data_IF_664488737445
#
_entry.id   IF_664488737445
#
_cell.length_a   1.000
_cell.length_b   1.000
_cell.length_c   1.000
_cell.angle_alpha   90.00
_cell.angle_beta   90.00
_cell.angle_gamma   90.00
#
_symmetry.space_group_name_H-M   'P 1'
#
loop_
_entity.id
_entity.type
_entity.pdbx_description
1 polymer ?
#
# COMPACT_ATOMS: atom_id res chain seq x y z
N UNK A 1 85.26 -37.05 -9.55
CA UNK A 1 84.63 -35.76 -8.73
C UNK A 1 83.42 -35.14 -9.38
N UNK A 2 83.12 -35.06 -10.79
CA UNK A 2 81.83 -35.20 -11.09
C UNK A 2 80.90 -36.02 -11.46
N UNK A 3 81.08 -37.28 -11.19
CA UNK A 3 80.00 -38.72 -10.98
C UNK A 3 79.87 -38.73 -9.98
N UNK A 4 80.07 -38.33 -8.62
CA UNK A 4 79.70 -38.42 -7.25
C UNK A 4 78.36 -37.16 -7.09
N UNK A 5 78.59 -36.17 -7.86
CA UNK A 5 77.66 -34.97 -7.97
C UNK A 5 76.15 -34.87 -8.09
N UNK A 6 76.51 -36.03 -9.45
CA UNK A 6 75.59 -35.58 -10.09
C UNK A 6 74.04 -37.37 -9.60
N UNK A 7 74.76 -38.09 -8.57
CA UNK A 7 74.47 -39.08 -8.01
C UNK A 7 73.13 -38.50 -6.71
N UNK A 8 73.86 -37.68 -6.14
CA UNK A 8 73.29 -36.80 -5.16
C UNK A 8 72.49 -36.29 -5.40
N UNK A 9 72.35 -34.99 -6.93
CA UNK A 9 71.40 -34.92 -7.40
C UNK A 9 70.04 -35.70 -7.67
N UNK A 10 70.53 -36.42 -8.14
CA UNK A 10 69.22 -37.31 -8.13
C UNK A 10 68.67 -37.99 -7.67
N UNK A 11 69.32 -38.20 -6.05
CA UNK A 11 68.81 -38.74 -4.66
C UNK A 11 67.53 -37.52 -4.29
N UNK A 12 68.08 -36.49 -4.26
CA UNK A 12 67.57 -35.36 -3.64
C UNK A 12 66.39 -34.76 -4.41
N UNK A 13 66.37 -35.01 -5.76
CA UNK A 13 65.05 -34.93 -6.75
C UNK A 13 63.45 -36.20 -6.24
N UNK A 14 64.38 -37.02 -6.00
CA UNK A 14 63.31 -38.57 -6.16
C UNK A 14 62.26 -38.06 -4.67
N UNK A 15 62.87 -37.56 -3.78
CA UNK A 15 62.20 -37.10 -2.53
C UNK A 15 61.50 -36.03 -2.24
N UNK A 16 61.56 -35.27 -3.11
CA UNK A 16 59.91 -34.09 -3.24
C UNK A 16 58.79 -34.77 -4.04
N UNK A 17 58.67 -35.87 -4.17
CA UNK A 17 57.25 -35.81 -5.19
C UNK A 17 56.62 -36.91 -4.94
N UNK A 18 56.55 -37.55 -3.13
CA UNK A 18 55.39 -38.24 -2.35
C UNK A 18 55.19 -37.59 -1.46
N UNK A 19 54.74 -36.78 -1.26
CA UNK A 19 53.92 -36.13 -0.29
C UNK A 19 52.04 -35.40 -0.69
N UNK A 20 51.89 -36.39 -1.70
CA UNK A 20 50.10 -36.08 -1.48
C UNK A 20 49.84 -36.71 -0.60
N UNK A 21 49.35 -35.72 0.44
CA UNK A 21 48.52 -36.10 1.73
C UNK A 21 47.26 -36.38 1.19
N UNK A 22 47.15 -38.02 1.11
CA UNK A 22 45.65 -38.30 0.49
C UNK A 22 44.51 -37.23 2.25
N UNK A 23 43.48 -37.13 1.14
CA UNK A 23 42.51 -36.66 2.54
C UNK A 23 42.51 -38.49 2.86
N UNK A 24 42.01 -38.39 4.16
CA UNK A 24 41.98 -39.43 5.34
C UNK A 24 40.54 -40.33 4.73
N UNK A 25 40.27 -40.97 4.69
CA UNK A 25 39.38 -41.78 4.18
C UNK A 25 37.78 -41.46 5.30
N UNK A 26 38.42 -41.30 6.58
CA UNK A 26 37.51 -40.61 7.56
C UNK A 26 36.72 -39.61 7.16
N UNK A 27 37.81 -38.79 6.64
CA UNK A 27 37.22 -37.42 6.13
C UNK A 27 36.52 -37.10 4.91
N UNK A 28 36.89 -37.71 4.21
CA UNK A 28 36.32 -38.07 3.13
C UNK A 28 34.64 -38.79 3.28
N UNK A 29 34.62 -39.79 4.32
CA UNK A 29 33.34 -40.50 4.48
C UNK A 29 32.82 -39.17 5.37
N UNK A 30 32.96 -38.95 6.16
CA UNK A 30 32.58 -37.14 7.31
C UNK A 30 31.90 -35.83 6.39
N UNK A 31 32.49 -35.79 5.48
CA UNK A 31 32.21 -35.06 4.23
C UNK A 31 31.11 -35.59 3.27
N UNK A 32 31.19 -36.56 3.14
CA UNK A 32 29.70 -37.01 2.24
C UNK A 32 28.87 -37.39 3.00
N UNK A 33 29.03 -37.79 4.32
CA UNK A 33 27.82 -37.79 5.22
C UNK A 33 26.82 -36.52 5.65
N UNK A 34 28.21 -35.12 5.80
CA UNK A 34 27.44 -33.79 6.12
C UNK A 34 26.93 -33.62 4.80
N UNK A 35 27.58 -33.94 3.37
CA UNK A 35 26.77 -32.94 2.32
C UNK A 35 25.56 -33.56 2.02
N UNK A 36 24.99 -35.38 2.68
CA UNK A 36 23.98 -35.96 2.72
C UNK A 36 23.19 -35.24 3.42
N UNK A 37 23.50 -35.07 4.78
CA UNK A 37 22.72 -34.25 5.96
C UNK A 37 22.09 -32.79 5.22
N UNK A 38 23.34 -32.26 4.31
CA UNK A 38 22.97 -30.88 3.88
C UNK A 38 22.25 -30.37 2.86
N UNK A 39 22.22 -31.66 1.85
CA UNK A 39 21.16 -32.10 0.71
C UNK A 39 20.16 -32.15 1.00
N UNK A 40 19.52 -33.55 2.53
CA UNK A 40 18.94 -33.78 3.06
C UNK A 40 17.68 -32.69 3.34
N UNK A 41 18.59 -31.70 4.43
CA UNK A 41 17.84 -30.33 5.02
C UNK A 41 17.24 -29.50 4.05
N UNK A 42 18.19 -29.20 2.90
CA UNK A 42 17.72 -28.27 2.06
C UNK A 42 15.98 -29.03 0.82
N UNK A 43 16.66 -30.43 0.74
CA UNK A 43 15.10 -31.09 0.24
C UNK A 43 13.83 -30.90 1.01
N UNK A 44 13.95 -31.11 2.22
CA UNK A 44 13.15 -31.24 3.09
C UNK A 44 12.60 -29.23 3.19
N UNK A 45 13.44 -28.46 3.02
CA UNK A 45 13.01 -27.13 3.56
C UNK A 45 12.11 -26.59 2.28
N UNK A 46 12.49 -27.32 0.52
CA UNK A 46 12.04 -26.52 -0.71
C UNK A 46 10.38 -27.31 -0.83
N UNK A 47 11.09 -28.76 -0.45
CA UNK A 47 9.21 -29.51 -0.17
C UNK A 47 8.02 -29.42 0.36
N UNK A 48 8.69 -28.61 2.11
CA UNK A 48 7.81 -27.37 3.18
C UNK A 48 7.57 -26.48 2.34
N UNK A 49 7.92 -25.50 2.00
CA UNK A 49 7.76 -24.60 1.26
C UNK A 49 8.18 -24.43 -0.59
N UNK A 50 7.40 -24.70 -0.65
CA UNK A 50 7.72 -25.14 -2.39
C UNK A 50 7.06 -23.50 -3.02
N UNK A 51 8.16 -22.86 -3.67
CA UNK A 51 8.66 -21.32 -4.10
C UNK A 51 7.70 -21.62 -5.27
N UNK A 52 7.77 -22.80 -6.46
CA UNK A 52 7.11 -22.63 -7.62
C UNK A 52 5.78 -22.65 -7.02
N UNK A 53 5.39 -23.79 -6.49
CA UNK A 53 3.76 -23.67 -6.10
C UNK A 53 2.99 -22.62 -5.11
N UNK A 54 3.88 -21.80 -4.26
CA UNK A 54 3.88 -20.29 -4.00
C UNK A 54 3.26 -19.55 -4.99
N UNK A 55 4.50 -19.60 -6.27
CA UNK A 55 4.32 -18.16 -7.15
C UNK A 55 3.24 -18.73 -8.23
N UNK A 56 3.05 -20.14 -8.41
CA UNK A 56 1.86 -20.66 -9.36
C UNK A 56 0.86 -20.16 -8.41
N UNK A 57 0.29 -20.56 -7.43
CA UNK A 57 -0.66 -19.75 -6.42
C UNK A 57 -1.41 -18.42 -6.75
N UNK A 58 0.57 -17.65 -6.27
CA UNK A 58 -0.40 -15.89 -6.57
C UNK A 58 -0.18 -15.41 -8.03
N UNK A 59 0.03 -15.93 -8.99
CA UNK A 59 0.04 -15.64 -10.38
C UNK A 59 -1.72 -15.72 -10.80
N UNK A 60 -1.72 -17.12 -10.50
CA UNK A 60 -3.45 -17.68 -10.73
C UNK A 60 -4.07 -16.96 -9.81
N UNK A 61 -4.22 -16.58 -8.25
CA UNK A 61 -4.63 -15.43 -7.80
C UNK A 61 -5.24 -14.31 -8.49
N UNK A 62 -4.00 -14.08 -9.05
CA UNK A 62 -3.98 -12.41 -9.52
C UNK A 62 -4.65 -12.27 -11.02
N UNK A 63 -4.38 -14.02 -11.90
CA UNK A 63 -5.10 -13.97 -12.68
C UNK A 63 -6.93 -13.77 -12.51
N UNK A 64 -7.45 -14.88 -11.46
CA UNK A 64 -8.30 -14.64 -10.76
C UNK A 64 -9.33 -12.97 -10.50
N UNK A 65 -8.40 -12.12 -10.03
CA UNK A 65 -8.80 -10.84 -9.42
C UNK A 65 -9.12 -9.74 -10.78
N UNK A 66 -8.10 -10.86 -12.07
CA UNK A 66 -8.16 -9.33 -13.08
C UNK A 66 -9.48 -9.85 -13.66
N UNK A 67 -9.68 -11.35 -13.56
CA UNK A 67 -11.11 -11.69 -14.22
C UNK A 67 -11.80 -10.90 -13.74
N UNK A 68 -12.40 -11.10 -12.46
CA UNK A 68 -13.19 -10.36 -11.66
C UNK A 68 -13.32 -8.50 -11.83
N UNK A 69 -11.97 -8.12 -11.79
CA UNK A 69 -12.67 -6.54 -12.10
C UNK A 69 -13.00 -6.63 -13.53
N UNK A 70 -12.39 -7.40 -14.75
CA UNK A 70 -12.92 -7.07 -16.04
C UNK A 70 -14.37 -7.92 -16.15
N UNK A 71 -14.60 -8.34 -15.27
CA UNK A 71 -16.24 -8.79 -15.32
C UNK A 71 -17.23 -7.59 -15.03
N UNK A 72 -16.52 -7.01 -13.72
CA UNK A 72 -17.08 -5.71 -12.46
C UNK A 72 -16.85 -4.67 -14.12
N UNK A 73 -16.36 -4.69 -14.46
CA UNK A 73 -16.41 -3.58 -15.52
C UNK A 73 -17.39 -3.49 -16.57
N UNK A 74 -17.28 -4.86 -17.11
CA UNK A 74 -18.13 -5.34 -18.29
C UNK A 74 -19.63 -5.31 -17.96
N UNK A 75 -20.29 -5.63 -16.31
CA UNK A 75 -21.49 -5.03 -16.18
C UNK A 75 -21.30 -3.56 -15.74
N UNK A 76 -20.83 -2.71 -15.41
CA UNK A 76 -20.88 -1.65 -15.43
C UNK A 76 -21.34 -0.66 -16.27
N UNK A 77 -20.49 -1.40 -17.35
CA UNK A 77 -20.77 -0.45 -18.91
C UNK A 77 -22.22 -1.30 -19.46
N UNK A 78 -22.84 -2.33 -19.24
CA UNK A 78 -24.18 -2.61 -19.63
C UNK A 78 -25.12 -2.07 -18.73
N UNK A 79 -24.47 -2.04 -17.93
CA UNK A 79 -25.62 -1.19 -16.45
C UNK A 79 -25.84 0.27 -17.56
N UNK A 80 -24.81 0.89 -17.40
CA UNK A 80 -24.73 1.92 -17.90
C UNK A 80 -25.14 2.55 -19.72
N UNK A 81 -25.14 1.28 -20.45
CA UNK A 81 -25.97 0.93 -21.51
C UNK A 81 -27.19 1.19 -21.61
N UNK A 82 -27.78 0.41 -20.17
CA UNK A 82 -29.29 0.16 -20.39
C UNK A 82 -29.91 0.55 -18.85
N UNK A 83 -29.66 1.53 -18.23
CA UNK A 83 -29.78 0.89 -17.01
C UNK A 83 -31.48 0.68 -16.05
N UNK A 84 -32.36 1.02 -17.43
CA UNK A 84 -33.83 0.75 -16.70
C UNK A 84 -34.03 -0.99 -17.25
N UNK A 85 -33.71 -1.54 -18.15
CA UNK A 85 -33.61 -3.04 -18.23
C UNK A 85 -32.85 -4.16 -17.77
N UNK A 86 -31.37 -3.45 -17.62
CA UNK A 86 -30.02 -4.50 -17.11
C UNK A 86 -30.35 -4.66 -15.71
N UNK A 87 -30.62 -6.29 -16.10
CA UNK A 87 -30.20 -7.44 -14.74
C UNK A 87 -29.16 -8.52 -15.02
N UNK A 88 -28.06 -7.61 -13.46
CA UNK A 88 -26.68 -8.61 -13.68
C UNK A 88 -27.30 -10.09 -13.49
N UNK A 89 -28.30 -10.40 -13.24
CA UNK A 89 -28.91 -11.68 -13.21
C UNK A 89 -28.79 -13.00 -14.52
N UNK A 90 -29.13 -12.05 -15.41
CA UNK A 90 -29.17 -12.41 -16.88
C UNK A 90 -27.95 -12.89 -17.87
N UNK A 91 -26.94 -11.81 -17.17
CA UNK A 91 -25.21 -12.12 -17.82
C UNK A 91 -25.25 -13.55 -17.63
N UNK A 92 -24.90 -13.85 -18.93
CA UNK A 92 -24.08 -15.48 -18.28
C UNK A 92 -22.93 -15.73 -19.93
N UNK A 93 -22.04 -15.96 -19.27
CA UNK A 93 -20.87 -15.56 -20.74
C UNK A 93 -19.99 -17.25 -20.66
N UNK A 94 -19.60 -18.12 -21.60
CA UNK A 94 -18.63 -19.03 -21.31
C UNK A 94 -18.41 -19.05 -22.64
N UNK A 95 -16.60 -20.00 -22.76
CA UNK A 95 -16.32 -19.68 -24.10
C UNK A 95 -15.26 -18.86 -24.52
N UNK A 96 -15.60 -18.67 -25.91
CA UNK A 96 -14.93 -17.86 -27.03
C UNK A 96 -16.10 -16.90 -26.62
N UNK A 97 -17.10 -16.69 -26.14
CA UNK A 97 -17.80 -15.56 -26.45
C UNK A 97 -17.36 -14.75 -24.97
N UNK A 98 -16.89 -15.70 -23.93
CA UNK A 98 -16.66 -15.05 -22.59
C UNK A 98 -15.53 -14.34 -23.34
N UNK A 99 -14.12 -14.91 -23.56
CA UNK A 99 -12.73 -14.44 -23.90
C UNK A 99 -13.45 -13.13 -24.40
N UNK A 100 -14.40 -12.61 -25.78
CA UNK A 100 -14.84 -11.80 -26.45
C UNK A 100 -14.83 -10.50 -25.48
N UNK A 101 -15.82 -10.78 -24.65
CA UNK A 101 -16.22 -9.61 -23.45
C UNK A 101 -14.96 -9.73 -22.32
N UNK A 102 -14.69 -10.83 -21.89
CA UNK A 102 -13.26 -10.67 -20.86
C UNK A 102 -11.85 -11.47 -21.28
N UNK A 103 -11.13 -10.61 -21.64
CA UNK A 103 -10.03 -11.45 -22.57
C UNK A 103 -9.14 -11.88 -21.43
N UNK A 104 -9.20 -11.55 -19.59
CA UNK A 104 -8.45 -12.01 -18.91
C UNK A 104 -8.95 -13.62 -18.90
N UNK A 105 -9.87 -13.64 -19.50
CA UNK A 105 -10.78 -15.78 -19.04
C UNK A 105 -9.71 -16.61 -19.72
N UNK A 106 -9.31 -15.98 -20.86
CA UNK A 106 -8.31 -16.37 -22.20
C UNK A 106 -7.49 -17.59 -21.73
N UNK A 107 -6.95 -17.77 -21.19
CA UNK A 107 -5.93 -18.49 -20.20
C UNK A 107 -6.92 -20.16 -19.41
N UNK A 108 -8.07 -19.42 -18.99
CA UNK A 108 -9.19 -20.60 -18.38
C UNK A 108 -10.01 -20.69 -18.88
N UNK A 109 -10.93 -20.32 -19.99
CA UNK A 109 -11.86 -20.50 -20.68
C UNK A 109 -13.13 -21.71 -20.57
N UNK A 110 -12.08 -22.68 -20.63
CA UNK A 110 -12.49 -24.08 -20.15
C UNK A 110 -12.73 -24.35 -18.93
N UNK A 111 -12.73 -23.67 -17.86
CA UNK A 111 -12.31 -23.71 -16.12
C UNK A 111 -13.26 -22.71 -15.74
N UNK A 112 -13.68 -21.91 -16.12
CA UNK A 112 -14.52 -20.66 -15.83
C UNK A 112 -15.25 -20.63 -16.63
N UNK A 113 -16.68 -19.84 -16.15
CA UNK A 113 -17.98 -19.26 -17.04
C UNK A 113 -18.04 -17.88 -16.11
N UNK A 114 -19.17 -16.90 -16.64
CA UNK A 114 -20.11 -16.19 -15.88
C UNK A 114 -21.38 -16.65 -16.41
N UNK A 115 -21.57 -16.73 -14.74
CA UNK A 115 -23.00 -17.28 -14.32
C UNK A 115 -23.80 -16.29 -13.44
N UNK A 116 -25.35 -15.74 -14.02
CA UNK A 116 -25.83 -14.89 -13.38
C UNK A 116 -24.75 -13.53 -12.68
N UNK A 117 -24.02 -13.45 -13.30
CA UNK A 117 -23.04 -12.19 -13.41
C UNK A 117 -22.14 -12.31 -12.40
N UNK A 118 -21.58 -13.87 -12.21
CA UNK A 118 -21.08 -14.11 -11.12
C UNK A 118 -20.09 -14.92 -12.05
N UNK A 119 -18.48 -15.07 -11.61
CA UNK A 119 -17.54 -15.70 -12.37
C UNK A 119 -17.69 -16.75 -11.57
N UNK A 120 -17.79 -18.40 -12.15
CA UNK A 120 -18.15 -19.60 -11.91
C UNK A 120 -17.12 -20.65 -11.68
N UNK A 121 -16.44 -20.97 -11.33
CA UNK A 121 -15.51 -22.54 -11.43
C UNK A 121 -16.30 -23.63 -12.34
N UNK A 122 -16.01 -23.86 -13.47
CA UNK A 122 -16.55 -24.69 -14.63
C UNK A 122 -15.98 -25.98 -14.64
N UNK A 123 -14.49 -26.18 -14.27
CA UNK A 123 -13.62 -27.44 -14.13
C UNK A 123 -14.47 -28.15 -12.51
N UNK A 124 -13.32 -29.56 -12.88
CA UNK A 124 -13.58 -30.26 -11.87
C UNK A 124 -13.34 -29.73 -10.68
N UNK A 125 -13.85 -30.08 -9.31
CA UNK A 125 -13.79 -29.17 -8.30
C UNK A 125 -13.33 -30.36 -6.75
N UNK A 126 -13.26 -31.61 -7.01
CA UNK A 126 -13.10 -32.82 -6.43
C UNK A 126 -10.99 -32.68 -6.60
N UNK A 127 -10.57 -32.58 -5.39
CA UNK A 127 -8.95 -32.78 -5.57
C UNK A 127 -8.29 -31.41 -6.12
N UNK A 128 -8.90 -30.44 -6.70
CA UNK A 128 -8.24 -29.62 -7.92
C UNK A 128 -7.54 -28.67 -6.68
N UNK A 129 -6.51 -28.26 -7.19
CA UNK A 129 -5.76 -26.99 -6.39
C UNK A 129 -5.78 -25.84 -6.89
N UNK A 130 -6.23 -25.88 -8.30
CA UNK A 130 -6.63 -24.43 -8.98
C UNK A 130 -8.46 -23.97 -8.43
N UNK A 131 -8.91 -25.11 -8.25
CA UNK A 131 -10.41 -24.36 -8.26
C UNK A 131 -10.08 -23.81 -6.17
N UNK A 132 -9.59 -25.00 -5.21
CA UNK A 132 -9.06 -24.56 -4.26
C UNK A 132 -8.32 -22.74 -4.34
N UNK A 133 -7.63 -22.39 -4.85
CA UNK A 133 -7.19 -21.24 -5.32
C UNK A 133 -8.43 -19.83 -5.61
N UNK A 134 -9.40 -20.76 -6.28
CA UNK A 134 -10.20 -20.13 -7.38
C UNK A 134 -11.16 -19.21 -6.18
N UNK A 135 -11.64 -20.78 -5.20
CA UNK A 135 -12.97 -20.72 -4.61
C UNK A 135 -12.19 -19.39 -3.23
N UNK A 136 -10.99 -19.48 -2.70
CA UNK A 136 -10.04 -18.98 -2.33
C UNK A 136 -10.39 -16.76 -2.64
N UNK A 137 -10.17 -17.06 -3.78
CA UNK A 137 -10.72 -15.70 -4.14
C UNK A 137 -11.50 -15.43 -4.31
N UNK A 138 -12.92 -16.05 -5.24
CA UNK A 138 -14.67 -15.82 -4.91
C UNK A 138 -15.07 -16.02 -3.98
N UNK A 139 -15.01 -17.02 -3.38
CA UNK A 139 -15.44 -17.25 -1.84
C UNK A 139 -15.21 -16.11 -0.99
N UNK A 140 -13.94 -15.86 -0.86
CA UNK A 140 -13.17 -15.06 0.22
C UNK A 140 -13.69 -13.19 0.14
N UNK A 141 -14.09 -13.10 -0.99
CA UNK A 141 -14.69 -11.81 -1.54
C UNK A 141 -16.25 -12.03 -0.75
N UNK A 142 -17.29 -13.20 -0.70
CA UNK A 142 -18.57 -13.28 -0.03
C UNK A 142 -18.28 -13.90 1.31
N UNK A 143 -17.27 -14.37 1.85
CA UNK A 143 -16.98 -14.84 3.09
C UNK A 143 -16.70 -13.36 3.74
N UNK A 144 -16.19 -12.47 3.29
CA UNK A 144 -15.48 -11.58 3.90
C UNK A 144 -16.56 -10.07 3.75
N UNK A 145 -17.54 -10.40 3.09
CA UNK A 145 -18.89 -9.31 2.96
C UNK A 145 -19.66 -9.70 3.78
N UNK A 146 -20.13 -11.14 4.48
CA UNK A 146 -20.58 -11.94 5.57
C UNK A 146 -19.82 -11.76 6.94
N UNK A 147 -18.53 -11.96 6.54
CA UNK A 147 -17.52 -11.87 8.04
C UNK A 147 -18.20 -10.23 8.54
N UNK A 148 -17.94 -8.76 7.21
CA UNK A 148 -17.94 -7.88 7.46
C UNK A 148 -19.35 -7.32 7.69
N UNK A 149 -20.26 -8.19 7.50
CA UNK A 149 -21.92 -7.87 7.96
C UNK A 149 -22.43 -6.49 8.78
N UNK A 150 -21.84 -6.97 9.57
CA UNK A 150 -21.82 -6.70 11.27
C UNK A 150 -21.30 -5.01 11.04
N UNK A 151 -20.20 -4.87 10.79
CA UNK A 151 -19.22 -4.13 10.48
C UNK A 151 -19.08 -3.04 9.62
N UNK A 152 -19.67 -3.27 8.53
CA UNK A 152 -19.66 -2.58 7.30
C UNK A 152 -21.18 -1.90 7.03
N UNK A 153 -21.14 -1.27 6.03
CA UNK A 153 -22.61 -0.80 5.76
C UNK A 153 -21.99 -1.44 4.00
N UNK A 154 -21.13 -1.40 3.36
CA UNK A 154 -20.53 -1.64 2.06
C UNK A 154 -19.76 -2.29 1.54
N UNK A 155 -19.61 -2.95 0.79
CA UNK A 155 -18.49 -3.42 0.13
C UNK A 155 -18.47 -2.96 -1.68
N UNK A 156 -17.47 -2.49 -1.93
CA UNK A 156 -17.47 -2.13 -3.15
C UNK A 156 -16.11 -2.00 -3.80
N UNK A 157 -15.88 -2.62 -5.08
CA UNK A 157 -14.62 -3.02 -5.85
C UNK A 157 -13.62 -3.78 -4.45
N UNK A 158 -14.35 -4.61 -3.57
CA UNK A 158 -13.57 -5.86 -2.49
C UNK A 158 -13.00 -4.70 -1.78
N UNK A 159 -13.40 -2.85 -1.15
CA UNK A 159 -13.64 -1.83 -0.74
C UNK A 159 -14.08 -1.94 0.52
N UNK A 160 -13.96 -2.66 2.09
CA UNK A 160 -14.83 -2.32 2.96
C UNK A 160 -15.44 -1.03 3.12
N UNK A 161 -16.39 -0.66 2.94
CA UNK A 161 -17.03 0.70 3.51
C UNK A 161 -17.70 0.60 4.42
N UNK A 162 -17.41 0.92 5.88
CA UNK A 162 -17.42 0.80 7.44
C UNK A 162 -19.00 1.63 7.35
N UNK A 163 -19.71 1.28 8.43
CA UNK A 163 -21.03 1.30 8.91
C UNK A 163 -20.68 3.24 9.12
N UNK A 164 -21.41 4.59 8.92
CA UNK A 164 -21.68 5.40 9.05
C UNK A 164 -20.83 6.38 8.10
N UNK A 165 -20.96 4.92 7.23
CA UNK A 165 -20.07 6.55 5.72
C UNK A 165 -20.89 5.38 4.57
N UNK A 166 -20.95 6.64 3.37
CA UNK A 166 -21.20 6.61 1.88
C UNK A 166 -20.07 6.49 1.22
N UNK A 167 -20.39 5.59 -0.47
CA UNK A 167 -19.49 5.68 -1.35
C UNK A 167 -20.01 7.03 -1.99
N UNK A 168 -18.78 7.65 -2.27
CA UNK A 168 -18.84 8.85 -2.99
C UNK A 168 -18.29 8.63 -4.54
N UNK A 169 -17.22 8.27 -4.63
CA UNK A 169 -16.63 7.92 -6.11
C UNK A 169 -15.32 7.46 -5.97
N UNK A 170 -14.93 7.15 -7.49
CA UNK A 170 -13.87 6.46 -7.38
C UNK A 170 -13.76 4.82 -7.25
N UNK A 171 -12.47 4.12 -7.66
CA UNK A 171 -12.63 2.86 -7.41
C UNK A 171 -11.10 2.46 -6.46
N UNK A 172 -11.20 1.12 -6.18
CA UNK A 172 -9.87 0.56 -5.65
C UNK A 172 -8.57 1.51 -6.10
N UNK A 173 -8.48 1.27 -7.93
CA UNK A 173 -7.04 1.79 -7.97
C UNK A 173 -6.98 3.46 -8.49
N UNK A 174 -8.21 3.62 -8.73
CA UNK A 174 -7.89 5.12 -8.77
C UNK A 174 -8.42 6.18 -7.21
N UNK A 175 -8.46 5.47 -6.19
CA UNK A 175 -8.71 5.93 -4.60
C UNK A 175 -10.19 6.17 -4.88
N UNK A 176 -10.99 5.09 -4.12
CA UNK A 176 -12.59 5.10 -3.66
C UNK A 176 -12.42 5.97 -2.49
N UNK A 177 -13.39 7.07 -2.56
CA UNK A 177 -13.78 7.61 -1.67
C UNK A 177 -15.36 7.73 -0.77
N UNK A 178 -14.99 7.55 0.34
CA UNK A 178 -16.18 7.31 1.04
C UNK A 178 -16.78 8.92 2.06
N UNK A 179 -17.79 9.04 2.53
CA UNK A 179 -18.31 10.28 3.10
C UNK A 179 -18.68 10.06 4.17
N UNK A 180 -18.63 10.78 5.31
CA UNK A 180 -19.76 10.14 6.20
C UNK A 180 -20.83 11.54 6.81
N UNK A 181 -21.43 11.29 7.50
CA UNK A 181 -22.88 12.50 7.47
C UNK A 181 -22.32 13.94 7.61
N UNK A 182 -21.81 13.81 7.86
CA UNK A 182 -20.90 15.55 8.15
C UNK A 182 -19.78 16.43 6.90
N UNK A 183 -20.20 15.09 5.96
CA UNK A 183 -19.75 15.52 4.65
C UNK A 183 -17.61 15.39 4.87
N UNK A 184 -17.04 14.70 5.97
CA UNK A 184 -15.67 14.37 5.67
C UNK A 184 -15.68 12.95 5.10
N UNK A 185 -14.74 13.11 4.11
CA UNK A 185 -13.71 12.59 3.16
C UNK A 185 -12.56 11.78 3.00
N UNK A 186 -12.95 10.63 3.00
CA UNK A 186 -11.59 9.89 2.51
C UNK A 186 -11.47 8.73 1.76
N UNK A 187 -9.94 8.32 1.53
CA UNK A 187 -9.48 7.84 0.23
C UNK A 187 -9.17 6.63 0.72
N UNK A 188 -9.65 5.36 0.31
CA UNK A 188 -9.41 3.62 0.22
C UNK A 188 -7.60 4.06 -0.36
N UNK A 189 -6.27 3.82 0.33
CA UNK A 189 -5.19 2.96 0.23
C UNK A 189 -4.99 1.69 -0.20
N UNK A 190 -5.12 0.82 -0.87
CA UNK A 190 -5.13 -0.91 -1.07
C UNK A 190 -3.88 -1.23 -0.46
N UNK A 191 -3.51 -2.29 0.25
CA UNK A 191 -2.26 -2.15 0.97
C UNK A 191 -2.44 -4.32 1.26
N UNK A 192 -1.15 -4.78 1.54
CA UNK A 192 -1.18 -6.42 1.77
C UNK A 192 0.13 -5.92 2.35
N UNK A 193 0.69 -7.78 3.99
CA UNK A 193 1.16 -7.76 4.57
C UNK A 193 2.55 -7.13 3.83
N UNK A 194 2.87 -7.84 2.73
CA UNK A 194 4.09 -7.14 1.73
C UNK A 194 4.34 -5.68 1.67
N UNK A 195 3.34 -5.30 1.36
CA UNK A 195 3.38 -3.83 0.83
C UNK A 195 2.82 -2.50 1.84
N UNK A 196 2.23 -2.99 3.39
CA UNK A 196 2.36 -2.11 4.24
C UNK A 196 3.79 -2.02 4.79
N UNK A 197 4.62 -1.45 4.49
CA UNK A 197 6.02 -1.60 5.18
C UNK A 197 6.54 -0.27 5.42
N UNK A 198 7.36 0.40 6.24
CA UNK A 198 8.37 2.00 5.63
C UNK A 198 9.73 1.55 4.47
N UNK A 199 9.29 2.47 3.84
CA UNK A 199 9.92 2.64 2.49
C UNK A 199 11.60 3.24 3.34
N UNK A 200 12.26 2.61 3.45
CA UNK A 200 13.77 3.02 3.97
C UNK A 200 14.72 3.82 2.79
N UNK A 201 14.36 3.65 1.50
CA UNK A 201 14.87 4.63 0.64
C UNK A 201 14.51 6.16 0.32
N UNK A 202 13.36 6.46 0.91
CA UNK A 202 12.74 7.91 1.20
C UNK A 202 13.53 8.61 1.99
N UNK A 203 14.14 9.64 1.46
CA UNK A 203 15.36 10.69 1.93
C UNK A 203 14.88 11.65 3.19
N UNK A 204 16.04 12.04 4.26
CA UNK A 204 15.58 12.97 5.01
C UNK A 204 16.33 11.94 6.31
N UNK A 205 15.48 12.31 7.53
CA UNK A 205 15.60 11.42 8.72
C UNK A 205 15.45 10.34 8.67
N UNK A 206 15.86 9.37 10.10
CA UNK A 206 16.01 8.13 10.38
C UNK A 206 14.92 7.80 11.15
N UNK A 207 13.53 7.25 10.65
CA UNK A 207 12.96 7.60 12.30
C UNK A 207 13.41 6.47 13.28
N UNK A 208 13.07 7.12 14.65
CA UNK A 208 13.41 6.27 15.99
C UNK A 208 12.54 5.44 16.58
N UNK A 209 11.39 4.96 16.56
CA UNK A 209 10.21 4.40 16.78
C UNK A 209 9.02 4.52 15.73
N UNK A 210 7.92 4.41 16.29
CA UNK A 210 6.58 4.81 15.62
C UNK A 210 5.93 5.25 17.74
N UNK A 211 5.09 6.09 17.15
CA UNK A 211 3.88 6.15 18.36
C UNK A 211 2.95 5.41 18.80
N UNK A 212 2.29 5.48 19.60
CA UNK A 212 1.10 4.72 20.31
C UNK A 212 0.60 4.90 19.07
N UNK A 213 -0.65 3.96 18.60
CA UNK A 213 -1.52 4.09 17.84
C UNK A 213 -3.18 4.79 19.11
N UNK A 214 -3.90 5.11 18.05
CA UNK A 214 -5.35 5.57 19.06
C UNK A 214 -6.00 4.43 19.67
N UNK A 215 -6.16 4.96 20.77
CA UNK A 215 -7.20 3.83 21.81
C UNK A 215 -8.02 3.04 20.75
N UNK A 216 -8.00 1.38 21.52
CA UNK A 216 -8.38 0.74 20.87
C UNK A 216 -8.19 0.38 19.60
N UNK A 217 -6.43 0.77 19.42
CA UNK A 217 -5.91 -0.19 17.51
C UNK A 217 -4.88 -0.52 18.64
N UNK A 218 -4.66 -1.68 18.58
CA UNK A 218 -3.38 -2.85 19.03
C UNK A 218 -2.15 -2.97 17.74
N UNK A 219 -2.81 -3.25 17.00
CA UNK A 219 -2.31 -3.51 15.47
C UNK A 219 -2.53 -3.09 14.28
N UNK A 220 -1.91 -2.06 13.75
CA UNK A 220 -2.67 -1.33 12.05
C UNK A 220 -2.49 -2.56 11.35
N UNK A 221 -1.10 -2.90 11.37
CA UNK A 221 -0.83 -3.91 10.38
C UNK A 221 -1.51 -5.00 9.99
N UNK A 222 -2.00 -5.52 11.32
CA UNK A 222 -3.49 -6.32 11.41
C UNK A 222 -4.80 -6.14 10.88
N UNK A 223 -5.18 -5.06 11.24
CA UNK A 223 -6.18 -4.62 10.30
C UNK A 223 -6.08 -4.20 8.91
N UNK A 224 -4.98 -3.47 8.25
CA UNK A 224 -4.44 -3.37 6.87
C UNK A 224 -4.39 -4.99 6.45
N UNK A 225 -3.71 -5.71 6.76
CA UNK A 225 -4.00 -7.12 6.46
C UNK A 225 -5.63 -8.03 6.40
N UNK A 226 -6.03 -7.75 7.29
CA UNK A 226 -7.38 -8.07 7.33
C UNK A 226 -8.34 -7.39 6.47
N UNK A 227 -8.39 -6.01 6.03
CA UNK A 227 -9.28 -5.12 5.26
C UNK A 227 -8.66 -5.41 3.79
N UNK A 228 -7.37 -5.46 3.44
CA UNK A 228 -6.66 -5.29 2.41
C UNK A 228 -6.29 -3.65 2.05
N UNK A 229 -6.14 -2.95 3.07
CA UNK A 229 -5.92 -1.68 2.88
C UNK A 229 -6.43 -1.02 4.01
N UNK A 230 -6.09 0.81 3.96
CA UNK A 230 -6.60 1.15 4.90
C UNK A 230 -6.77 2.48 4.16
N UNK A 231 -7.55 3.36 5.07
CA UNK A 231 -8.29 4.93 5.04
C UNK A 231 -7.76 6.08 5.00
N UNK A 232 -6.78 7.10 4.42
CA UNK A 232 -6.61 8.62 4.77
C UNK A 232 -7.70 9.36 4.70
N UNK A 233 -7.48 10.43 5.24
CA UNK A 233 -8.45 12.00 4.67
C UNK A 233 -8.04 12.46 3.62
N UNK A 234 -9.16 12.99 2.54
CA UNK A 234 -8.92 12.99 1.06
C UNK A 234 -8.45 14.52 1.13
N UNK A 235 -8.27 14.86 2.35
CA UNK A 235 -7.94 16.44 2.29
C UNK A 235 -7.01 16.66 3.73
N UNK A 236 -6.23 17.76 3.41
CA UNK A 236 -5.42 18.08 4.74
C UNK A 236 -6.80 17.92 5.64
N UNK A 237 -6.08 18.08 7.42
CA UNK A 237 -7.21 18.21 8.66
C UNK A 237 -7.31 19.77 8.39
N UNK A 238 -8.84 20.22 8.26
CA UNK A 238 -9.17 22.03 8.30
C UNK A 238 -10.22 21.99 9.61
N UNK A 239 -9.52 23.16 9.62
CA UNK A 239 -10.42 23.92 11.31
C UNK A 239 -12.10 23.97 10.52
N UNK A 240 -13.12 23.39 11.61
CA UNK A 240 -14.40 23.77 11.27
C UNK A 240 -14.81 24.65 10.70
N UNK A 241 -15.75 24.89 10.13
CA UNK A 241 -15.78 26.18 9.69
C UNK A 241 -17.01 27.75 11.08
N UNK A 242 -17.56 26.67 11.80
CA UNK A 242 -18.02 27.17 13.15
C UNK A 242 -16.81 27.88 14.17
N UNK A 243 -16.03 27.52 13.67
CA UNK A 243 -14.25 27.86 14.58
C UNK A 243 -13.63 28.97 14.02
N UNK A 244 -13.78 30.03 14.33
CA UNK A 244 -12.56 31.32 13.17
C UNK A 244 -11.36 31.58 14.32
N UNK A 245 -11.17 30.84 15.00
CA UNK A 245 -10.18 30.88 16.23
C UNK A 245 -8.66 29.75 15.24
N UNK A 246 -7.77 29.96 14.30
CA UNK A 246 -6.78 28.88 14.13
C UNK A 246 -5.59 28.81 14.99
N UNK A 247 -5.96 29.38 16.49
CA UNK A 247 -5.55 28.74 17.77
C UNK A 247 -6.56 27.70 18.79
N UNK A 248 -7.45 27.53 18.54
CA UNK A 248 -8.22 26.79 19.21
C UNK A 248 -7.86 25.26 19.29
N UNK A 249 -7.36 24.79 20.30
CA UNK A 249 -6.79 23.46 20.19
C UNK A 249 -7.94 22.51 20.72
N UNK A 250 -9.80 23.10 20.82
CA UNK A 250 -10.05 22.05 21.25
C UNK A 250 -11.46 21.95 19.62
N UNK A 251 -11.55 22.35 19.06
CA UNK A 251 -12.19 21.94 17.91
C UNK A 251 -11.73 20.53 17.45
N UNK A 252 -12.98 19.71 16.36
CA UNK A 252 -13.14 18.28 15.85
C UNK A 252 -12.60 18.77 14.19
N UNK A 253 -11.37 18.58 13.74
CA UNK A 253 -11.05 18.40 12.59
C UNK A 253 -11.95 17.91 11.79
N UNK A 254 -11.77 18.91 10.43
CA UNK A 254 -12.99 18.34 8.89
C UNK A 254 -11.78 17.46 8.08
N UNK A 255 -12.31 16.91 6.92
CA UNK A 255 -11.53 16.70 6.12
C UNK A 255 -12.56 16.79 4.69
N UNK A 256 -12.62 18.43 4.19
CA UNK A 256 -13.51 18.87 2.97
C UNK A 256 -12.51 19.93 2.64
N UNK A 257 -13.07 19.79 1.08
CA UNK A 257 -12.83 20.46 0.01
C UNK A 257 -12.96 22.08 0.76
N UNK A 258 -12.41 22.90 0.51
CA UNK A 258 -12.05 24.56 0.91
C UNK A 258 -11.92 24.67 2.37
N UNK A 259 -11.99 23.91 3.37
CA UNK A 259 -11.43 24.43 4.72
C UNK A 259 -10.19 24.81 4.66
N UNK A 260 -10.11 25.83 5.60
CA UNK A 260 -9.12 26.30 6.09
C UNK A 260 -7.65 25.01 7.16
N UNK A 261 -6.62 25.05 6.44
CA UNK A 261 -6.03 23.92 6.95
C UNK A 261 -5.94 24.31 8.17
N UNK A 262 -6.00 23.30 9.24
CA UNK A 262 -5.28 23.29 10.54
C UNK A 262 -3.77 23.61 10.63
N UNK A 263 -3.01 24.65 10.98
CA UNK A 263 -1.69 24.93 11.22
C UNK A 263 -1.70 25.83 12.52
N UNK A 264 -0.38 25.84 12.90
CA UNK A 264 -0.25 26.60 14.11
C UNK A 264 -1.00 25.72 15.48
N UNK A 265 -0.72 24.26 15.08
CA UNK A 265 -1.16 23.36 16.29
C UNK A 265 0.38 22.59 16.61
N UNK A 266 0.52 22.47 17.96
CA UNK A 266 1.49 21.34 18.05
C UNK A 266 1.16 19.87 18.16
N UNK A 267 2.22 18.75 18.22
CA UNK A 267 1.79 17.53 17.57
C UNK A 267 1.09 17.26 19.00
N UNK A 268 0.68 17.49 20.25
CA UNK A 268 0.40 16.88 21.22
C UNK A 268 -1.61 16.53 20.85
N UNK A 269 -1.41 18.35 20.33
CA UNK A 269 -2.77 18.99 20.02
C UNK A 269 -3.45 17.80 18.86
N UNK A 270 -2.55 18.00 17.73
CA UNK A 270 -2.70 17.69 16.59
C UNK A 270 -3.46 15.71 16.53
N UNK A 271 -2.19 15.26 17.47
CA UNK A 271 -2.41 13.75 17.91
C UNK A 271 -4.06 13.67 18.26
N UNK A 272 -4.49 14.31 19.32
CA UNK A 272 -5.73 13.98 20.22
C UNK A 272 -7.11 14.57 19.64
N UNK A 273 -6.54 15.83 18.85
CA UNK A 273 -7.77 16.67 17.85
C UNK A 273 -7.96 15.13 16.70
N UNK A 274 -6.78 14.72 16.22
CA UNK A 274 -7.10 13.54 14.65
C UNK A 274 -7.42 12.10 15.47
N UNK A 275 -7.19 11.69 16.48
CA UNK A 275 -8.29 10.84 17.30
C UNK A 275 -9.52 11.11 17.77
N UNK A 276 -10.12 12.61 17.94
CA UNK A 276 -11.41 13.11 18.31
C UNK A 276 -12.45 12.79 17.35
N UNK A 277 -11.61 12.87 15.48
CA UNK A 277 -12.80 13.47 15.45
C UNK A 277 -13.73 12.63 14.65
N UNK A 278 -13.43 11.06 14.91
CA UNK A 278 -14.60 10.14 14.79
C UNK A 278 -13.93 8.93 15.41
N UNK A 279 -14.90 8.62 16.71
CA UNK A 279 -14.62 7.41 17.61
C UNK A 279 -15.87 6.74 17.89
N UNK A 280 -15.83 5.49 17.30
CA UNK A 280 -16.94 4.38 17.42
C UNK A 280 -16.83 3.17 17.27
N UNK A 281 -17.76 2.42 17.39
CA UNK A 281 -17.33 0.73 17.62
C UNK A 281 -17.16 0.23 16.60
N UNK A 282 -17.16 1.01 14.89
CA UNK A 282 -16.84 0.76 13.87
C UNK A 282 -15.18 1.01 13.48
N UNK A 283 -15.04 2.33 13.99
CA UNK A 283 -13.99 3.29 13.14
C UNK A 283 -13.25 3.94 13.90
N UNK A 284 -12.01 4.12 14.08
CA UNK A 284 -11.44 5.36 15.14
C UNK A 284 -10.56 5.98 13.61
N UNK A 285 -10.72 7.64 14.06
CA UNK A 285 -9.38 8.66 14.00
C UNK A 285 -8.21 8.40 14.41
N UNK A 286 -6.81 8.98 13.75
CA UNK A 286 -5.95 8.98 14.25
C UNK A 286 -5.08 10.44 13.69
N UNK A 287 -3.71 10.78 13.76
CA UNK A 287 -2.70 10.58 12.85
C UNK A 287 -2.12 9.70 12.08
N UNK A 288 -1.92 10.36 10.72
CA UNK A 288 -1.32 9.24 9.46
C UNK A 288 0.14 8.82 10.14
N UNK A 289 -0.15 7.38 9.57
CA UNK A 289 1.22 6.79 10.52
C UNK A 289 2.76 6.53 9.75
N UNK A 290 4.05 6.50 9.63
CA UNK A 290 4.75 6.87 8.97
C UNK A 290 4.69 5.41 7.82
N UNK A 291 3.86 3.94 8.12
CA UNK A 291 3.91 2.70 7.30
C UNK A 291 3.00 3.36 6.09
N UNK A 292 2.10 3.64 6.73
CA UNK A 292 0.50 4.44 6.09
C UNK A 292 1.15 5.34 5.05
N UNK A 293 1.95 6.65 5.52
CA UNK A 293 2.42 7.58 4.59
C UNK A 293 3.07 7.15 3.37
N UNK A 294 4.34 6.04 4.09
CA UNK A 294 5.05 5.60 2.93
C UNK A 294 3.85 4.16 2.11
N UNK A 295 3.08 3.82 2.18
CA UNK A 295 2.95 3.08 1.31
C UNK A 295 1.25 3.83 0.50
N UNK A 296 0.95 5.16 0.77
CA UNK A 296 0.63 5.79 0.13
C UNK A 296 1.39 6.24 -1.28
N UNK A 297 2.55 6.86 -0.48
CA UNK A 297 3.56 7.12 -1.62
C UNK A 297 3.62 6.06 -2.28
N UNK A 298 4.18 4.62 -2.05
CA UNK A 298 4.45 3.89 -3.00
C UNK A 298 3.25 3.17 -4.38
N UNK A 299 2.20 3.73 -3.57
CA UNK A 299 0.24 3.46 -4.47
C UNK A 299 0.44 4.30 -5.32
N UNK A 300 0.36 5.47 -5.04
CA UNK A 300 0.23 6.64 -5.85
C UNK A 300 1.32 6.71 -7.28
N UNK A 301 2.80 6.36 -7.21
CA UNK A 301 4.07 6.23 -7.90
C UNK A 301 3.42 5.82 -9.38
N UNK A 302 2.77 5.05 -9.58
CA UNK A 302 3.04 4.71 -10.97
C UNK A 302 1.94 5.25 -11.63
N UNK A 303 1.18 6.14 -10.93
CA UNK A 303 0.20 7.67 -11.56
C UNK A 303 0.63 8.31 -12.30
N UNK A 304 2.11 8.90 -11.16
CA UNK A 304 2.67 10.40 -11.73
C UNK A 304 3.35 10.33 -13.05
N UNK A 305 3.32 9.58 -13.63
CA UNK A 305 4.28 9.66 -14.59
C UNK A 305 2.75 9.87 -15.75
N UNK A 306 1.60 9.90 -15.32
CA UNK A 306 -0.02 10.13 -16.20
C UNK A 306 -0.10 11.66 -16.12
N UNK A 307 0.50 12.34 -15.24
CA UNK A 307 0.71 13.54 -14.16
C UNK A 307 1.92 14.57 -15.70
N UNK A 308 2.98 14.14 -15.65
CA UNK A 308 4.16 15.05 -16.08
C UNK A 308 5.54 13.41 -16.25
N UNK A 309 5.93 13.13 -16.91
CA UNK A 309 6.66 12.21 -17.71
C UNK A 309 8.19 12.47 -16.38
N UNK A 310 8.18 13.70 -15.90
CA UNK A 310 9.20 13.83 -14.62
C UNK A 310 8.71 13.74 -13.00
N UNK A 311 7.24 13.34 -13.13
CA UNK A 311 6.77 13.71 -11.85
C UNK A 311 7.22 12.34 -11.44
N UNK A 312 7.62 12.43 -10.19
CA UNK A 312 8.19 11.30 -9.10
C UNK A 312 8.17 11.68 -7.99
N UNK A 313 8.15 10.27 -6.79
CA UNK A 313 8.26 10.72 -5.27
C UNK A 313 9.40 11.59 -4.96
N UNK A 314 10.46 12.09 -5.96
CA UNK A 314 11.92 12.50 -5.61
C UNK A 314 11.86 14.12 -6.22
N UNK A 315 10.51 13.74 -7.04
CA UNK A 315 10.33 15.61 -7.37
C UNK A 315 8.58 15.60 -7.85
N UNK A 316 8.10 16.74 -6.81
CA UNK A 316 6.72 16.96 -6.65
C UNK A 316 6.44 18.04 -7.38
N UNK A 317 7.27 18.66 -7.91
CA UNK A 317 6.74 20.11 -8.37
C UNK A 317 5.64 20.13 -9.63
N UNK A 318 5.27 18.85 -9.91
CA UNK A 318 4.24 18.62 -10.96
C UNK A 318 2.71 18.70 -10.08
N UNK A 319 2.61 18.57 -9.23
CA UNK A 319 1.48 17.68 -8.40
C UNK A 319 1.41 17.55 -7.29
N UNK A 320 2.21 19.22 -6.48
CA UNK A 320 2.29 19.71 -5.00
C UNK A 320 2.16 21.20 -5.12
N UNK A 321 1.61 21.65 -4.13
CA UNK A 321 1.82 23.48 -3.66
C UNK A 321 3.22 24.06 -3.51
N UNK A 322 3.80 24.21 -3.97
CA UNK A 322 5.28 24.54 -3.09
C UNK A 322 6.30 25.84 -3.97
N UNK A 323 7.31 26.72 -3.79
CA UNK A 323 7.33 27.32 -4.12
C UNK A 323 8.07 27.60 -5.58
N UNK A 324 8.16 26.43 -5.82
CA UNK A 324 8.63 26.34 -7.67
C UNK A 324 7.80 25.16 -8.11
N UNK A 325 6.94 24.93 -7.64
CA UNK A 325 5.72 24.07 -9.11
C UNK A 325 5.67 24.64 -10.64
N UNK A 326 5.72 23.58 -11.13
CA UNK A 326 6.02 22.96 -12.16
C UNK A 326 4.36 23.03 -13.01
N UNK A 327 4.19 23.44 -14.66
CA UNK A 327 2.82 22.42 -14.74
C UNK A 327 3.06 21.43 -15.07
N UNK A 328 1.40 20.86 -14.74
CA UNK A 328 0.12 21.78 -14.23
C UNK A 328 0.15 22.13 -12.91
N UNK A 329 0.85 21.99 -12.18
CA UNK A 329 0.64 22.60 -10.71
C UNK A 329 1.09 24.05 -9.97
N UNK A 330 1.28 24.86 -10.90
CA UNK A 330 1.89 26.17 -10.88
C UNK A 330 1.11 27.21 -10.50
N UNK A 331 -0.27 26.66 -11.00
CA UNK A 331 -1.21 27.76 -11.03
C UNK A 331 -1.79 27.86 -9.61
N UNK A 332 -1.23 29.15 -9.02
CA UNK A 332 -2.18 29.74 -7.37
C UNK A 332 -0.85 28.73 -6.38
N UNK A 333 0.04 28.47 -6.94
CA UNK A 333 1.08 27.96 -5.74
C UNK A 333 1.90 28.70 -5.27
N UNK A 334 2.62 28.08 -4.27
CA UNK A 334 3.97 29.17 -3.16
C UNK A 334 3.13 29.81 -2.33
N UNK A 335 2.18 29.59 -1.79
CA UNK A 335 1.49 30.49 -0.67
C UNK A 335 0.35 29.04 -0.18
N UNK A 336 -0.20 29.05 0.99
CA UNK A 336 -0.77 28.87 1.34
C UNK A 336 -2.29 28.28 1.18
N UNK A 337 -2.34 27.37 0.78
CA UNK A 337 -4.11 27.30 -0.06
C UNK A 337 -5.25 26.97 1.21
N UNK A 338 -6.48 26.59 0.93
CA UNK A 338 -7.43 25.94 1.51
C UNK A 338 -7.51 24.61 1.22
N UNK A 339 -7.74 23.28 1.94
CA UNK A 339 -7.63 21.86 1.36
C UNK A 339 -8.26 21.74 0.24
N UNK A 340 -7.79 21.11 -0.72
CA UNK A 340 -7.99 20.94 -2.08
C UNK A 340 -8.58 21.88 -3.20
N UNK A 341 -7.78 23.14 -2.80
CA UNK A 341 -7.78 24.51 -3.66
C UNK A 341 -7.78 24.01 -4.90
N UNK A 342 -6.74 23.35 -5.33
CA UNK A 342 -6.33 23.13 -7.12
C UNK A 342 -6.35 21.71 -7.22
N UNK A 343 -7.08 21.43 -8.50
CA UNK A 343 -7.52 20.02 -8.78
C UNK A 343 -5.96 19.34 -9.17
N UNK A 344 -4.65 20.04 -10.01
CA UNK A 344 -3.53 19.61 -10.29
C UNK A 344 -2.62 18.84 -9.03
N UNK A 345 -3.13 19.42 -7.71
CA UNK A 345 -2.54 18.82 -6.10
C UNK A 345 -3.38 17.72 -5.79
N UNK A 346 -4.23 16.71 -6.86
CA UNK A 346 -4.83 15.54 -6.52
C UNK A 346 -4.09 14.58 -7.16
N UNK A 347 -3.46 13.62 -6.58
CA UNK A 347 -3.14 12.55 -7.17
C UNK A 347 -4.10 11.28 -6.53
N UNK A 348 -4.32 10.43 -7.53
CA UNK A 348 -5.86 9.04 -7.01
C UNK A 348 -6.54 9.46 -6.12
N UNK A 349 -7.51 10.56 -6.14
CA UNK A 349 -8.24 11.22 -5.53
C UNK A 349 -7.63 11.97 -4.30
N UNK A 350 -6.61 11.78 -3.41
CA UNK A 350 -6.01 12.64 -2.30
C UNK A 350 -5.41 13.82 -2.87
N UNK A 351 -6.21 15.20 -2.49
CA UNK A 351 -5.43 16.23 -2.49
C UNK A 351 -4.34 16.71 -1.63
N UNK A 352 -3.46 17.66 -1.91
CA UNK A 352 -2.61 18.00 -1.16
C UNK A 352 -1.39 17.24 -0.25
N UNK A 353 -1.03 15.90 -0.48
CA UNK A 353 -0.42 15.13 0.00
C UNK A 353 0.97 15.48 -0.42
N UNK A 354 1.42 16.11 -1.63
CA UNK A 354 2.52 16.86 -2.00
C UNK A 354 2.47 18.51 -1.39
N UNK A 355 3.18 19.04 -0.76
CA UNK A 355 3.32 20.53 -0.66
C UNK A 355 2.07 20.68 0.38
N UNK A 356 1.73 22.22 0.09
CA UNK A 356 0.44 22.99 0.67
C UNK A 356 0.95 23.54 2.71
N UNK A 357 1.37 22.52 3.41
CA UNK A 357 1.97 22.69 4.39
C UNK A 357 2.13 21.23 5.21
N UNK A 358 3.46 20.98 5.49
CA UNK A 358 3.97 20.08 6.33
C UNK A 358 3.11 19.08 6.94
N UNK A 359 2.66 17.50 7.09
CA UNK A 359 1.86 17.02 7.77
C UNK A 359 2.60 15.88 8.70
N UNK A 360 2.50 16.34 10.03
CA UNK A 360 2.54 15.50 11.43
C UNK A 360 2.17 14.31 11.33
N UNK A 361 2.95 13.16 11.14
CA UNK A 361 2.53 12.08 11.63
C UNK A 361 3.15 11.70 12.94
N UNK A 362 2.30 10.40 12.95
CA UNK A 362 2.96 9.53 14.33
C UNK A 362 4.13 8.88 14.68
N UNK A 363 5.10 8.76 13.35
CA UNK A 363 6.74 8.49 13.13
C UNK A 363 7.30 9.34 14.38
N UNK A 364 8.30 8.76 14.91
CA UNK A 364 8.86 8.98 15.94
C UNK A 364 10.33 9.73 15.32
N UNK A 365 10.84 10.61 15.94
CA UNK A 365 12.15 10.93 15.62
C UNK A 365 13.12 11.48 16.86
N UNK A 366 13.92 10.80 17.85
CA UNK A 366 14.25 11.60 19.36
C UNK A 366 13.13 11.68 19.93
N UNK A 367 12.66 13.04 20.72
CA UNK A 367 12.26 13.17 21.46
C UNK A 367 10.81 14.05 20.45
N UNK A 368 11.09 14.37 19.17
CA UNK A 368 9.90 14.48 18.46
C UNK A 368 9.60 13.49 17.46
N UNK A 369 8.69 14.53 16.53
CA UNK A 369 8.20 13.71 15.61
C UNK A 369 8.43 14.16 14.00
N UNK A 370 8.41 13.11 12.88
CA UNK A 370 8.50 13.12 11.74
C UNK A 370 7.64 14.03 10.97
N UNK A 371 7.95 14.38 10.05
CA UNK A 371 6.67 15.25 9.21
C UNK A 371 7.09 15.05 7.80
N UNK A 372 5.77 14.68 6.78
CA UNK A 372 6.02 14.80 5.65
C UNK A 372 5.36 15.27 4.85
N UNK A 373 5.61 15.17 3.18
CA UNK A 373 4.81 15.91 2.47
C UNK A 373 5.38 17.36 1.93
N UNK A 374 6.69 18.30 2.46
CA UNK A 374 6.73 19.11 2.19
C UNK A 374 5.63 20.56 2.69
N UNK A 375 6.15 21.62 2.25
CA UNK A 375 5.25 22.95 2.41
C UNK A 375 5.66 23.91 0.88
N UNK A 376 4.29 24.97 0.82
CA UNK A 376 4.47 25.77 -0.14
C UNK A 376 5.38 26.44 -0.14
N UNK A 377 6.48 27.03 0.84
CA UNK A 377 7.54 27.73 0.56
C UNK A 377 8.51 27.16 0.60
N UNK A 378 8.70 25.83 0.11
CA UNK A 378 9.70 25.41 -0.14
C UNK A 378 9.95 24.53 -1.32
N UNK A 379 11.13 24.12 -1.89
CA UNK A 379 11.19 23.40 -2.71
C UNK A 379 11.14 22.13 -3.40
N UNK A 380 10.22 21.41 -3.94
CA UNK A 380 9.35 20.22 -4.17
C UNK A 380 10.22 19.29 -4.42
N UNK A 381 11.37 19.41 -5.23
CA UNK A 381 12.27 18.56 -6.06
C UNK A 381 13.55 18.33 -4.76
N UNK A 382 13.53 19.30 -3.72
CA UNK A 382 14.37 18.91 -2.65
C UNK A 382 13.89 18.47 -1.36
N UNK A 383 12.60 19.06 -0.67
CA UNK A 383 11.39 18.31 -0.22
C UNK A 383 10.37 17.70 -0.48
N UNK A 384 10.47 16.58 -1.70
CA UNK A 384 9.27 16.03 -1.88
C UNK A 384 8.71 15.39 -1.12
N UNK A 385 7.33 14.85 -1.59
CA UNK A 385 6.25 13.96 -1.27
C UNK A 385 6.58 13.07 -0.15
N UNK A 386 8.08 12.18 -0.19
CA UNK A 386 8.07 11.01 0.49
C UNK A 386 9.15 11.63 1.56
N UNK A 387 9.62 12.55 1.52
CA UNK A 387 10.91 13.70 2.50
C UNK A 387 10.32 13.46 3.84
N UNK A 388 11.31 12.79 4.43
CA UNK A 388 11.00 12.81 5.86
C UNK A 388 12.17 14.17 6.65
N UNK A 389 10.97 15.18 7.05
CA UNK A 389 11.65 15.87 7.89
C UNK A 389 11.53 16.30 9.48
N UNK A 390 11.87 16.58 10.63
CA UNK A 390 11.52 16.04 11.83
C UNK A 390 11.11 17.66 12.44
N UNK A 391 10.83 17.63 13.60
CA UNK A 391 10.49 18.74 14.06
C UNK A 391 10.06 18.13 15.82
N UNK A 392 9.91 19.14 16.97
CA UNK A 392 10.07 19.21 18.41
C UNK A 392 8.43 19.09 18.48
N UNK A 393 8.07 18.64 19.28
CA UNK A 393 6.40 17.94 19.91
C UNK A 393 5.87 19.32 20.35
N UNK A 394 6.57 20.53 20.75
CA UNK A 394 6.10 21.85 20.95
C UNK A 394 5.86 22.91 20.20
N UNK A 395 6.71 22.52 18.51
CA UNK A 395 6.54 23.31 17.36
C UNK A 395 5.12 23.92 16.74
N UNK A 396 4.86 25.11 16.43
CA UNK A 396 3.40 25.63 15.74
C UNK A 396 4.23 26.34 15.01
N UNK A 397 3.47 25.96 13.63
CA UNK A 397 4.20 26.62 12.56
C UNK A 397 2.73 26.89 11.74
N UNK A 398 3.07 28.12 10.66
CA UNK A 398 1.83 28.30 9.72
C UNK A 398 2.54 27.24 8.62
N UNK A 399 3.77 26.55 8.43
CA UNK A 399 3.55 25.34 7.45
C UNK A 399 3.68 24.10 8.09
N UNK A 400 3.01 23.79 9.34
CA UNK A 400 3.01 22.47 10.13
C UNK A 400 1.54 22.45 10.44
N UNK A 401 1.01 21.39 9.72
CA UNK A 401 -0.84 21.01 10.00
C UNK A 401 -0.60 19.28 10.26
N UNK A 402 -1.63 18.62 9.56
CA UNK A 402 -1.69 17.65 10.21
C UNK A 402 -2.92 16.65 8.99
N UNK A 403 -2.59 15.65 8.58
CA UNK A 403 -3.56 14.52 7.98
C UNK A 403 -4.25 12.98 8.83
N UNK A 404 -5.41 13.43 8.44
CA UNK A 404 -5.91 12.52 9.67
C UNK A 404 -5.83 10.80 8.75
N UNK A 405 -5.99 9.76 9.69
CA UNK A 405 -6.40 8.18 9.33
C UNK A 405 -7.15 7.86 10.11
N UNK A 406 -7.87 7.06 8.76
CA UNK A 406 -9.50 5.89 9.85
C UNK A 406 -8.88 4.65 9.82
N UNK A 407 -8.83 4.01 11.09
CA UNK A 407 -8.69 3.11 11.32
C UNK A 407 -10.17 2.21 11.54
N UNK A 408 -10.35 1.06 10.62
CA UNK A 408 -11.42 -0.04 10.85
C UNK A 408 -11.04 -0.29 11.90
N UNK A 409 -12.23 -0.86 12.88
CA UNK A 409 -12.02 -1.41 14.22
C UNK A 409 -12.34 -3.65 14.22
#
# INVERSE_FOLDING_TARGET
YMKKVEKEKQKNNFTKLTRKKGISLIVLIVTIIVIIILAAAVILTISKNNPVSSANEATFKEDVTAMQDELSMYLSKKYADDPLSFEKSSVNLSGDSMVTELPSTKKYKDKVSVIKGKLVWAGETENNTEYKWFSEVTDGATKKSEEWKDTMADVRDGVPIPKGFTYKEGTRDTGLVIQDEKGNEFVWVPATGSTYVKDTSFKGVTPTGDNTLPNGITDETADVVKYGGFYIGRYEAGIPEEDTSPSNETGIPVSKKGATVWTKINYTNSKARAESMISNKYVQTGLITGKAWDTTCNWIKDSLSSINELASLKDSRYYGNYNNSLSPANENSGTKRTAGFNENWKVKNIYDLAGNVWKMTSEAYNSGFISRGGSYDFDGSVVPVSYRSYDSVSNTSYTLGFRVRLYIK
#
